data_IF_789936773898
#
_entry.id   IF_789936773898
#
_cell.length_a   1.000
_cell.length_b   1.000
_cell.length_c   1.000
_cell.angle_alpha   90.00
_cell.angle_beta   90.00
_cell.angle_gamma   90.00
#
_symmetry.space_group_name_H-M   'P 1'
#
loop_
_entity.id
_entity.type
_entity.pdbx_description
1 polymer ?
#
# COMPACT_ATOMS: atom_id res chain seq x y z
N UNK A 1 5.81 18.17 6.78
CA UNK A 1 6.43 18.50 6.02
C UNK A 1 6.76 20.08 5.76
N UNK A 2 7.92 20.40 5.28
CA UNK A 2 8.06 21.62 4.87
C UNK A 2 8.49 21.72 3.36
N UNK A 3 8.63 20.80 2.41
CA UNK A 3 8.34 20.63 1.19
C UNK A 3 7.36 21.05 0.44
N UNK A 4 7.53 21.90 -0.75
CA UNK A 4 7.10 23.13 -1.66
C UNK A 4 5.30 21.88 -1.94
N UNK A 5 5.63 20.79 -2.40
CA UNK A 5 4.49 20.11 -2.32
C UNK A 5 3.53 19.91 -1.29
N UNK A 6 4.03 19.74 0.01
CA UNK A 6 3.13 19.69 1.29
C UNK A 6 2.87 21.15 1.88
N UNK A 7 3.60 22.14 1.18
CA UNK A 7 3.03 23.35 1.80
C UNK A 7 2.30 23.84 0.92
N UNK A 8 1.96 23.70 -0.62
CA UNK A 8 1.19 23.81 -1.52
C UNK A 8 -0.43 22.50 -0.76
N UNK A 9 -0.13 21.55 -0.57
CA UNK A 9 -1.62 20.81 0.18
C UNK A 9 -1.99 21.56 1.13
N UNK A 10 -0.79 21.35 2.21
CA UNK A 10 -1.77 22.33 3.40
C UNK A 10 -2.24 23.63 3.38
N UNK A 11 -1.87 24.75 2.61
CA UNK A 11 -2.71 25.82 2.15
C UNK A 11 -4.00 25.34 1.75
N UNK A 12 -3.96 24.52 0.48
CA UNK A 12 -5.08 24.43 -0.14
C UNK A 12 -6.59 23.33 0.77
N UNK A 13 -6.12 22.79 2.09
CA UNK A 13 -6.25 21.95 3.01
C UNK A 13 -7.54 23.40 3.86
N UNK A 14 -6.13 24.04 4.38
CA UNK A 14 -6.84 25.28 4.78
C UNK A 14 -8.07 25.66 4.24
N UNK A 15 -8.48 26.09 2.62
CA UNK A 15 -9.56 26.73 2.20
C UNK A 15 -10.68 25.70 2.17
N UNK A 16 -10.27 24.07 1.93
CA UNK A 16 -11.56 23.30 2.22
C UNK A 16 -11.97 22.64 3.26
N UNK A 17 -11.27 22.71 4.29
CA UNK A 17 -11.42 22.03 5.50
C UNK A 17 -13.18 22.87 6.25
N UNK A 18 -13.64 24.29 5.81
CA UNK A 18 -14.56 25.05 6.29
C UNK A 18 -15.83 24.74 5.30
N UNK A 19 -15.10 24.18 3.98
CA UNK A 19 -16.20 24.01 2.75
C UNK A 19 -16.80 22.45 3.45
N UNK A 20 -18.50 22.67 3.41
CA UNK A 20 -18.89 21.27 3.40
C UNK A 20 -19.32 20.47 2.18
N UNK A 21 -18.19 20.12 1.62
CA UNK A 21 -19.13 19.39 0.30
C UNK A 21 -17.66 17.93 -0.02
N UNK A 22 -17.86 17.06 -0.69
CA UNK A 22 -17.49 16.00 -0.93
C UNK A 22 -15.99 16.04 -1.81
N UNK A 23 -14.81 15.57 -0.86
CA UNK A 23 -13.25 15.97 -1.01
C UNK A 23 -13.11 13.97 -1.39
N UNK A 24 -12.59 14.15 -2.70
CA UNK A 24 -11.51 12.64 -3.44
C UNK A 24 -10.25 12.94 -2.90
N UNK A 25 -9.53 12.53 -1.80
CA UNK A 25 -7.93 12.56 -2.08
C UNK A 25 -7.27 11.24 -2.68
N UNK A 26 -6.58 11.79 -3.27
CA UNK A 26 -5.68 10.92 -4.21
C UNK A 26 -4.12 10.71 -4.06
N UNK A 27 -4.08 9.29 -4.19
CA UNK A 27 -2.25 9.30 -3.91
C UNK A 27 -1.98 7.79 -3.78
N UNK A 28 -0.78 7.40 -4.06
CA UNK A 28 -0.16 5.92 -3.47
C UNK A 28 -0.55 5.62 -2.38
N UNK A 29 -0.45 4.29 -2.26
CA UNK A 29 -0.06 3.32 -0.68
C UNK A 29 0.44 4.21 0.14
N UNK A 30 0.41 4.26 1.25
CA UNK A 30 1.42 4.78 2.47
C UNK A 30 1.87 6.15 2.34
N UNK A 31 0.79 7.10 1.37
CA UNK A 31 1.19 8.58 1.41
C UNK A 31 0.66 9.17 2.82
N UNK A 32 -0.05 8.82 3.33
CA UNK A 32 -0.86 9.68 4.26
C UNK A 32 -2.09 9.96 4.41
N UNK A 33 -2.87 9.63 2.69
CA UNK A 33 -4.45 9.87 2.59
C UNK A 33 -5.31 9.88 3.83
N UNK A 34 -5.32 9.07 5.55
CA UNK A 34 -6.11 9.25 6.28
C UNK A 34 -5.50 10.73 6.51
N UNK A 35 -4.24 10.87 7.16
CA UNK A 35 -3.97 12.39 7.74
C UNK A 35 -4.39 13.59 6.97
N UNK A 36 -4.35 13.49 5.95
CA UNK A 36 -4.96 14.36 4.93
C UNK A 36 -6.44 14.77 5.64
N UNK A 37 -7.28 13.46 5.33
CA UNK A 37 -8.89 13.64 5.59
C UNK A 37 -9.10 14.11 7.33
N UNK A 38 -8.04 13.64 8.53
CA UNK A 38 -8.18 14.10 9.25
C UNK A 38 -8.15 15.60 9.49
N UNK A 39 -6.48 15.94 8.77
CA UNK A 39 -6.61 17.01 8.97
C UNK A 39 -7.80 17.97 8.60
N UNK A 40 -8.30 17.77 7.22
CA UNK A 40 -9.36 18.25 6.93
C UNK A 40 -10.34 18.68 8.03
N UNK A 41 -11.05 17.48 8.60
CA UNK A 41 -11.87 17.35 9.78
C UNK A 41 -11.31 18.27 10.59
N UNK A 42 -10.71 18.20 11.43
CA UNK A 42 -9.76 18.70 12.67
C UNK A 42 -9.57 20.57 12.68
N UNK A 43 -9.51 20.70 11.47
CA UNK A 43 -9.60 22.27 11.03
C UNK A 43 -10.99 22.85 10.23
N UNK A 44 -11.99 21.47 10.31
CA UNK A 44 -13.22 22.27 9.75
C UNK A 44 -14.34 22.34 10.57
N UNK A 45 -15.76 22.98 10.05
CA UNK A 45 -16.61 22.82 10.92
C UNK A 45 -17.59 22.56 11.71
N UNK A 46 -17.12 20.95 11.41
CA UNK A 46 -17.31 19.52 11.96
C UNK A 46 -16.30 19.22 13.00
N UNK A 47 -14.91 19.82 13.49
CA UNK A 47 -14.07 19.57 14.47
C UNK A 47 -14.36 18.59 15.66
N UNK A 48 -15.87 19.27 15.79
CA UNK A 48 -16.12 18.82 17.65
C UNK A 48 -17.12 18.03 17.49
N UNK A 49 -17.44 17.29 16.39
CA UNK A 49 -18.35 16.21 15.87
C UNK A 49 -17.27 15.04 15.51
N UNK A 50 -18.23 13.84 15.12
CA UNK A 50 -17.28 12.41 15.29
C UNK A 50 -16.90 12.38 13.64
N UNK A 51 -15.42 11.79 13.53
CA UNK A 51 -14.78 11.40 12.44
C UNK A 51 -14.35 9.53 12.88
N UNK A 52 -15.51 9.02 11.41
CA UNK A 52 -15.52 7.64 11.43
C UNK A 52 -14.69 7.78 10.35
N UNK A 53 -14.31 6.58 10.32
CA UNK A 53 -13.17 5.95 9.38
C UNK A 53 -13.45 4.43 8.83
N UNK A 54 -14.20 4.15 7.50
CA UNK A 54 -13.85 2.99 7.18
C UNK A 54 -12.85 2.56 5.71
N UNK A 55 -12.35 1.49 5.82
CA UNK A 55 -11.24 1.52 4.85
C UNK A 55 -12.22 -0.08 4.31
N UNK A 56 -12.83 0.37 2.97
CA UNK A 56 -13.58 -0.47 2.11
C UNK A 56 -12.74 -1.54 1.50
N UNK A 57 -11.46 -1.51 0.97
CA UNK A 57 -10.64 -3.01 0.43
C UNK A 57 -10.22 -4.24 1.87
N UNK A 58 -10.88 -3.18 3.53
CA UNK A 58 -10.46 -4.09 4.51
C UNK A 58 -11.80 -5.46 4.88
N UNK A 59 -12.81 -4.94 4.23
CA UNK A 59 -13.83 -5.61 4.76
C UNK A 59 -14.48 -6.82 3.22
N UNK A 60 -14.67 -7.95 3.83
CA UNK A 60 -15.50 -8.70 2.83
C UNK A 60 -16.40 -8.16 2.21
N UNK A 61 -16.61 -8.18 0.96
CA UNK A 61 -17.61 -7.72 -0.04
C UNK A 61 -18.96 -8.45 0.49
N UNK A 62 -19.04 -9.03 1.17
CA UNK A 62 -20.40 -9.38 1.80
C UNK A 62 -21.17 -8.62 2.81
N UNK A 63 -20.20 -7.90 3.59
CA UNK A 63 -20.11 -7.30 5.07
C UNK A 63 -20.19 -6.13 4.61
N UNK A 64 -19.99 -5.50 3.60
CA UNK A 64 -19.39 -3.65 3.76
C UNK A 64 -20.88 -3.10 3.42
N UNK A 65 -21.47 -3.53 2.88
CA UNK A 65 -23.32 -3.17 2.80
C UNK A 65 -23.57 -2.81 3.96
N UNK A 66 -23.22 -4.23 4.87
CA UNK A 66 -23.79 -3.99 6.65
C UNK A 66 -23.38 -2.96 7.26
N UNK A 67 -21.54 -2.66 6.99
CA UNK A 67 -21.18 -2.20 7.70
C UNK A 67 -21.43 -0.48 7.54
N UNK A 68 -21.10 0.00 5.61
CA UNK A 68 -21.87 0.95 5.87
C UNK A 68 -23.26 1.28 6.23
N UNK A 69 -24.08 0.57 5.94
CA UNK A 69 -26.13 1.30 5.75
C UNK A 69 -26.69 0.46 7.17
N UNK A 70 -25.74 -0.21 8.22
CA UNK A 70 -26.24 -1.25 8.91
C UNK A 70 -27.64 -2.35 8.56
N UNK A 71 -27.62 -3.01 9.36
CA UNK A 71 -28.91 -4.16 8.98
C UNK A 71 -30.15 -4.36 10.13
N UNK A 72 -30.99 -4.75 9.93
CA UNK A 72 -31.57 -5.41 11.00
C UNK A 72 -31.48 -6.86 10.76
N UNK A 73 -31.81 -7.37 12.05
CA UNK A 73 -32.23 -8.86 12.06
C UNK A 73 -32.76 -9.72 11.51
N UNK A 74 -31.70 -10.79 11.65
CA UNK A 74 -32.27 -11.48 10.19
C UNK A 74 -32.26 -11.63 8.86
N UNK A 75 -31.81 -10.17 8.27
CA UNK A 75 -31.28 -9.92 7.17
C UNK A 75 -29.84 -10.90 5.87
N UNK A 76 -29.62 -11.59 7.01
CA UNK A 76 -29.04 -12.52 6.51
C UNK A 76 -28.41 -13.69 7.54
N UNK A 77 -27.56 -14.51 7.20
CA UNK A 77 -27.20 -15.76 8.10
C UNK A 77 -26.04 -14.77 9.09
N UNK A 78 -26.33 -14.68 10.39
CA UNK A 78 -25.66 -14.24 11.28
C UNK A 78 -26.21 -12.68 11.65
N UNK A 79 -27.10 -12.32 11.30
CA UNK A 79 -27.46 -11.03 12.07
C UNK A 79 -28.68 -11.46 12.82
N UNK A 80 -27.79 -11.70 13.68
CA UNK A 80 -28.72 -11.96 15.53
C UNK A 80 -29.24 -10.68 16.10
N UNK A 81 -29.05 -9.52 15.62
CA UNK A 81 -29.77 -8.13 16.32
C UNK A 81 -29.47 -7.36 15.43
N UNK A 82 -29.95 -5.71 15.76
CA UNK A 82 -29.86 -4.84 14.30
C UNK A 82 -28.68 -4.05 15.16
N UNK A 83 -28.44 -3.74 14.00
CA UNK A 83 -26.61 -3.15 14.02
C UNK A 83 -26.99 -1.55 12.77
N UNK A 84 -26.53 -0.07 14.22
CA UNK A 84 -26.15 0.82 12.74
C UNK A 84 -25.50 0.90 12.19
N UNK A 85 -25.23 1.17 10.92
CA UNK A 85 -24.10 1.48 9.72
C UNK A 85 -23.35 2.68 10.27
N UNK A 86 -22.24 3.04 9.77
CA UNK A 86 -21.05 4.39 9.88
C UNK A 86 -21.70 5.08 9.47
N UNK A 87 -22.89 5.55 8.33
CA UNK A 87 -23.26 6.63 7.88
C UNK A 87 -24.13 7.20 9.34
N UNK A 88 -24.77 6.05 10.09
CA UNK A 88 -25.82 6.77 10.86
C UNK A 88 -24.83 6.91 12.23
N UNK A 89 -23.51 6.76 12.47
CA UNK A 89 -22.55 6.58 13.43
C UNK A 89 -21.56 8.28 13.14
N UNK A 90 -21.64 8.53 12.31
CA UNK A 90 -21.23 9.83 11.82
C UNK A 90 -21.94 10.67 11.52
N UNK A 91 -23.36 10.75 12.17
CA UNK A 91 -24.47 11.80 11.47
C UNK A 91 -23.72 12.60 12.69
N UNK A 92 -23.95 13.85 11.96
CA UNK A 92 -23.57 15.45 12.04
C UNK A 92 -21.90 15.69 11.73
N UNK A 93 -21.24 14.58 11.71
CA UNK A 93 -19.91 14.79 11.39
C UNK A 93 -18.80 14.37 10.08
N UNK A 94 -17.86 13.77 10.33
CA UNK A 94 -17.02 13.68 8.78
C UNK A 94 -17.07 12.35 8.75
N UNK A 95 -17.64 10.84 7.76
CA UNK A 95 -17.01 10.14 7.43
C UNK A 95 -16.33 9.71 6.14
N UNK A 96 -14.78 8.91 6.80
CA UNK A 96 -13.83 8.77 5.86
C UNK A 96 -14.08 7.50 5.14
N UNK A 97 -14.05 7.44 4.17
CA UNK A 97 -13.97 5.95 3.11
C UNK A 97 -12.85 6.15 2.60
N UNK A 98 -11.83 5.04 3.10
CA UNK A 98 -10.84 4.66 2.26
C UNK A 98 -10.65 3.44 1.21
N UNK A 99 -10.08 3.41 0.33
CA UNK A 99 -9.78 2.41 -0.96
C UNK A 99 -10.76 2.48 -1.41
N UNK A 100 -11.75 3.67 -1.32
CA UNK A 100 -13.08 3.56 -2.45
C UNK A 100 -13.19 2.65 -3.69
N UNK A 101 -12.07 2.70 -4.38
CA UNK A 101 -11.80 2.42 -5.64
C UNK A 101 -12.11 0.28 -5.39
N UNK A 102 -12.20 0.04 -4.39
CA UNK A 102 -12.02 -1.51 -4.21
C UNK A 102 -13.68 -1.68 -3.95
N UNK A 103 -14.33 -0.71 -3.40
CA UNK A 103 -15.88 -1.34 -3.43
C UNK A 103 -16.71 -1.94 -4.92
N UNK A 104 -17.31 -3.03 -4.09
CA UNK A 104 -18.41 -3.98 -5.27
C UNK A 104 -19.47 -2.71 -5.71
N UNK A 105 -19.28 -2.88 -7.08
CA UNK A 105 -20.77 -1.79 -7.84
C UNK A 105 -22.43 -1.87 -7.17
N UNK A 106 -22.20 -2.87 -6.43
CA UNK A 106 -23.84 -2.83 -5.95
C UNK A 106 -23.90 -1.88 -4.91
N UNK A 107 -22.74 -1.93 -3.88
CA UNK A 107 -22.49 -1.13 -2.59
C UNK A 107 -22.15 0.21 -3.39
N UNK A 108 -21.47 0.67 -4.30
CA UNK A 108 -21.16 2.10 -4.98
C UNK A 108 -22.75 2.29 -5.62
N UNK A 109 -23.64 1.81 -5.89
CA UNK A 109 -25.25 2.23 -6.32
C UNK A 109 -25.72 2.89 -5.11
N UNK A 110 -25.70 2.02 -3.81
CA UNK A 110 -26.16 2.63 -2.41
C UNK A 110 -25.68 3.47 -1.71
N UNK A 111 -24.24 3.81 -2.37
CA UNK A 111 -23.54 5.17 -1.82
C UNK A 111 -24.04 6.22 -2.15
N UNK A 112 -24.92 5.90 -3.71
CA UNK A 112 -25.01 7.58 -4.14
C UNK A 112 -26.04 7.67 -4.07
N UNK A 113 -26.85 7.03 -4.01
CA UNK A 113 -28.04 6.73 -3.15
C UNK A 113 -28.17 7.88 -1.59
N UNK A 114 -27.47 7.23 -1.22
CA UNK A 114 -27.11 8.00 0.36
C UNK A 114 -26.61 9.77 0.14
N UNK A 115 -25.33 9.41 -0.68
CA UNK A 115 -24.93 10.70 -1.41
C UNK A 115 -25.66 11.92 -1.75
N UNK A 116 -26.90 11.38 -2.48
CA UNK A 116 -28.14 12.40 -3.12
C UNK A 116 -29.28 12.72 -2.13
N UNK A 117 -29.80 11.31 -1.58
CA UNK A 117 -30.47 12.12 -0.79
C UNK A 117 -30.65 12.03 0.59
N UNK A 118 -29.60 12.01 1.39
CA UNK A 118 -28.88 12.24 2.51
C UNK A 118 -30.14 11.07 3.61
N UNK A 119 -30.37 10.00 2.64
CA UNK A 119 -31.00 8.76 3.78
C UNK A 119 -30.32 7.11 3.69
N UNK A 120 -30.78 6.75 4.57
CA UNK A 120 -29.76 5.46 4.93
C UNK A 120 -30.77 4.32 4.93
N UNK A 121 -30.75 3.80 4.49
CA UNK A 121 -31.86 2.33 3.95
C UNK A 121 -31.03 1.05 4.97
N UNK A 122 -31.11 0.44 6.34
CA UNK A 122 -30.29 -0.26 6.60
C UNK A 122 -30.92 -1.99 5.45
N UNK A 123 -29.76 -2.75 5.32
CA UNK A 123 -30.04 -4.06 4.76
C UNK A 123 -30.96 -4.88 4.98
N UNK A 124 -32.25 -5.52 4.43
CA UNK A 124 -33.29 -5.87 5.43
C UNK A 124 -34.31 -4.93 5.92
N UNK A 125 -34.19 -3.99 5.82
CA UNK A 125 -35.34 -3.06 6.53
C UNK A 125 -35.44 -2.43 5.55
N UNK A 126 -37.11 -2.20 5.98
CA UNK A 126 -38.21 -1.06 4.95
C UNK A 126 -37.64 0.66 5.56
N UNK A 127 -37.21 0.97 6.78
CA UNK A 127 -37.21 2.39 7.71
C UNK A 127 -36.15 3.23 6.76
N UNK A 128 -36.24 4.34 6.77
CA UNK A 128 -35.35 5.38 5.92
C UNK A 128 -34.99 6.26 7.42
N UNK A 129 -33.60 6.55 7.52
CA UNK A 129 -32.67 7.37 8.43
C UNK A 129 -32.07 8.67 7.32
N UNK A 130 -32.65 9.70 7.83
CA UNK A 130 -31.53 10.78 7.18
C UNK A 130 -31.03 11.20 7.80
N UNK A 131 -29.51 11.43 7.11
CA UNK A 131 -27.90 11.82 7.94
C UNK A 131 -27.60 12.78 7.19
N UNK A 132 -26.84 13.76 8.24
CA UNK A 132 -26.38 15.12 7.66
C UNK A 132 -24.65 14.32 8.04
N UNK A 133 -23.83 13.58 6.52
CA UNK A 133 -22.44 13.33 7.00
C UNK A 133 -21.79 13.62 6.10
N UNK A 134 -20.56 15.14 6.40
CA UNK A 134 -19.67 15.34 5.13
C UNK A 134 -18.68 14.03 5.09
N UNK A 135 -18.64 13.83 3.53
CA UNK A 135 -17.96 12.29 2.83
C UNK A 135 -16.29 12.92 2.24
N UNK A 136 -15.51 12.47 3.10
CA UNK A 136 -14.15 12.38 2.76
C UNK A 136 -13.90 10.78 1.64
N UNK A 137 -13.94 10.49 0.57
CA UNK A 137 -13.02 9.44 -0.03
C UNK A 137 -11.74 9.77 -0.34
N UNK A 138 -11.07 8.91 -0.27
CA UNK A 138 -9.48 8.28 -0.30
C UNK A 138 -9.84 7.09 -1.23
N UNK A 139 -8.48 7.21 -2.80
CA UNK A 139 -8.29 6.17 -3.16
C UNK A 139 -6.76 5.93 -3.43
N UNK A 140 -6.12 5.07 -3.84
CA UNK A 140 -4.67 5.22 -4.93
C UNK A 140 -4.85 4.55 -5.97
N UNK A 141 -6.10 4.29 -6.35
CA UNK A 141 -6.54 3.14 -8.19
C UNK A 141 -6.79 5.04 -8.84
N UNK A 142 -6.37 4.75 -10.38
CA UNK A 142 -7.21 5.67 -11.22
C UNK A 142 -8.77 5.71 -11.79
N UNK A 143 -9.61 6.06 -10.80
CA UNK A 143 -11.21 6.24 -10.43
C UNK A 143 -11.69 6.08 -12.30
N UNK A 144 -10.90 7.51 -13.26
CA UNK A 144 -11.08 6.96 -14.15
C UNK A 144 -11.14 6.34 -14.98
N UNK A 145 -9.93 5.77 -15.54
CA UNK A 145 -9.71 4.41 -15.50
C UNK A 145 -10.11 3.21 -15.23
N UNK A 146 -10.86 3.43 -14.07
CA UNK A 146 -11.87 2.22 -13.44
C UNK A 146 -13.05 2.29 -14.25
N UNK A 147 -13.56 3.95 -14.23
CA UNK A 147 -14.87 4.51 -15.14
C UNK A 147 -14.84 3.45 -16.50
N UNK A 148 -13.91 4.16 -16.99
CA UNK A 148 -13.92 3.01 -18.60
C UNK A 148 -13.52 2.01 -18.06
N UNK A 149 -13.18 1.19 -17.38
CA UNK A 149 -13.15 -0.51 -17.31
C UNK A 149 -14.59 -0.81 -16.53
N UNK A 150 -15.67 0.27 -16.35
CA UNK A 150 -16.52 -0.78 -15.81
C UNK A 150 -16.65 -1.38 -14.51
N UNK A 151 -15.24 -0.59 -13.68
CA UNK A 151 -15.08 -0.85 -12.39
C UNK A 151 -15.59 -0.27 -11.09
N UNK A 152 -15.92 1.09 -11.60
CA UNK A 152 -16.44 1.65 -10.66
C UNK A 152 -17.57 2.88 -11.84
N UNK A 153 -18.32 3.40 -10.57
CA UNK A 153 -19.42 3.86 -11.48
C UNK A 153 -19.56 5.59 -11.91
N UNK A 154 -19.58 5.40 -13.30
CA UNK A 154 -19.34 7.30 -13.60
C UNK A 154 -19.95 8.32 -12.91
N UNK A 155 -21.75 8.16 -12.50
CA UNK A 155 -22.19 8.76 -11.64
C UNK A 155 -21.76 9.10 -10.20
N UNK A 156 -21.50 8.27 -9.78
CA UNK A 156 -20.75 8.01 -8.22
C UNK A 156 -19.19 8.86 -8.63
N UNK A 157 -18.26 8.77 -9.02
CA UNK A 157 -17.13 9.32 -9.62
C UNK A 157 -17.65 11.02 -9.65
N UNK A 158 -18.56 11.49 -10.46
CA UNK A 158 -18.82 12.89 -10.20
C UNK A 158 -19.31 13.00 -8.84
N UNK A 159 -19.87 12.18 -8.15
CA UNK A 159 -20.26 12.95 -7.23
C UNK A 159 -19.49 13.05 -5.94
N UNK A 160 -19.06 11.87 -5.79
CA UNK A 160 -17.56 12.35 -4.97
C UNK A 160 -16.39 13.17 -5.50
N UNK A 161 -16.00 13.04 -6.86
CA UNK A 161 -14.81 13.93 -6.98
C UNK A 161 -15.33 15.68 -7.31
N UNK A 162 -15.82 16.46 -6.34
CA UNK A 162 -16.34 17.54 -6.46
C UNK A 162 -15.12 18.37 -6.09
N UNK A 163 -14.22 18.04 -5.21
CA UNK A 163 -12.94 18.43 -5.18
C UNK A 163 -11.92 17.54 -5.11
N UNK A 164 -11.05 17.67 -5.95
CA UNK A 164 -9.62 16.55 -6.17
C UNK A 164 -8.45 16.89 -5.01
N UNK A 165 -8.14 16.13 -4.40
CA UNK A 165 -6.66 16.67 -3.49
C UNK A 165 -5.66 15.43 -3.96
N UNK A 166 -4.94 15.67 -4.42
CA UNK A 166 -3.94 15.17 -4.52
C UNK A 166 -2.47 14.55 -3.56
N UNK A 167 -2.33 13.70 -2.89
CA UNK A 167 -1.05 13.53 -1.41
C UNK A 167 0.31 13.23 -2.56
N UNK A 168 1.34 14.06 -2.70
CA UNK A 168 2.13 13.71 -3.38
C UNK A 168 3.20 12.31 -2.50
N UNK A 169 3.43 11.44 -3.33
CA UNK A 169 4.23 10.28 -2.86
C UNK A 169 6.13 10.94 -2.79
N UNK A 170 6.39 9.91 -1.51
CA UNK A 170 7.96 10.49 -1.19
C UNK A 170 8.53 10.74 -1.62
N UNK A 171 9.20 10.20 -2.69
CA UNK A 171 9.87 10.83 -3.94
C UNK A 171 9.70 12.03 -4.44
N UNK A 172 8.59 12.54 -4.27
CA UNK A 172 8.68 14.02 -4.87
C UNK A 172 8.37 15.51 -3.76
N UNK A 173 8.89 14.79 -2.42
CA UNK A 173 9.22 15.48 -1.43
C UNK A 173 9.99 15.12 -0.75
N UNK A 174 11.16 14.41 -0.96
CA UNK A 174 12.37 14.08 -0.46
C UNK A 174 12.80 14.92 0.92
N UNK A 175 12.85 16.03 0.19
CA UNK A 175 13.34 17.35 1.63
C UNK A 175 12.37 16.84 2.69
N UNK A 176 11.36 16.54 2.77
CA UNK A 176 10.62 16.00 4.00
C UNK A 176 11.25 14.94 4.95
N UNK A 177 11.98 13.90 4.05
CA UNK A 177 12.02 12.59 5.05
C UNK A 177 13.23 12.66 5.98
N UNK A 178 14.30 14.10 5.97
CA UNK A 178 14.56 14.01 7.14
C UNK A 178 14.29 14.16 8.76
N UNK A 179 12.95 15.09 9.01
CA UNK A 179 12.06 15.41 9.02
C UNK A 179 10.86 14.46 9.88
N UNK A 180 10.74 13.47 8.62
CA UNK A 180 9.58 12.26 9.12
C UNK A 180 11.05 11.29 9.76
N UNK A 181 11.71 11.03 9.25
CA UNK A 181 12.47 10.22 10.57
C UNK A 181 12.75 10.33 11.88
N UNK A 182 13.42 11.31 11.99
CA UNK A 182 13.34 11.93 12.95
C UNK A 182 12.26 12.00 13.61
N UNK A 183 10.70 12.60 12.95
CA UNK A 183 9.48 11.56 14.16
C UNK A 183 9.70 9.98 14.57
N UNK A 184 9.75 9.56 13.79
CA UNK A 184 9.85 8.56 13.59
C UNK A 184 10.83 7.41 14.83
N UNK A 185 11.89 8.07 14.63
CA UNK A 185 12.85 8.04 15.91
C UNK A 185 11.96 8.27 16.87
N UNK A 186 11.33 9.55 17.34
CA UNK A 186 10.91 9.55 18.38
C UNK A 186 10.21 9.10 18.94
N UNK A 187 9.42 8.46 17.53
CA UNK A 187 7.76 8.05 18.06
C UNK A 187 8.29 6.53 18.43
N UNK A 188 8.92 6.05 18.08
CA UNK A 188 9.41 4.18 17.91
C UNK A 188 10.55 3.74 18.85
N UNK A 189 11.35 5.30 18.82
CA UNK A 189 12.81 5.10 19.71
C UNK A 189 12.29 4.77 21.71
N UNK A 190 14.04 4.85 22.12
CA UNK A 190 13.80 5.03 23.86
C UNK A 190 13.52 6.77 23.88
N UNK A 191 13.37 6.72 25.00
CA UNK A 191 13.83 8.25 25.66
C UNK A 191 15.10 9.50 25.20
N UNK A 192 15.50 8.63 24.39
CA UNK A 192 16.67 9.45 23.63
C UNK A 192 16.86 8.31 22.71
N UNK A 193 16.54 9.03 21.39
CA UNK A 193 16.40 8.16 20.09
C UNK A 193 18.05 8.39 19.57
N UNK A 194 18.75 7.39 18.82
CA UNK A 194 19.69 7.53 18.01
C UNK A 194 19.86 8.56 16.87
N UNK A 195 20.60 8.99 16.24
CA UNK A 195 20.45 9.79 15.10
C UNK A 195 20.99 9.08 13.92
N UNK A 196 20.49 9.24 13.10
CA UNK A 196 21.12 9.07 11.97
C UNK A 196 22.22 9.54 11.24
N UNK A 197 23.19 8.32 10.69
CA UNK A 197 24.83 9.19 10.01
C UNK A 197 24.43 9.67 8.45
N UNK A 198 25.32 10.58 8.20
CA UNK A 198 24.62 11.15 7.26
C UNK A 198 24.77 10.44 5.67
N UNK A 199 25.62 9.85 5.69
CA UNK A 199 25.50 8.37 4.51
C UNK A 199 24.33 7.37 4.74
N UNK A 200 23.29 7.47 5.92
CA UNK A 200 21.99 6.79 6.17
C UNK A 200 21.17 7.47 5.71
N UNK A 201 21.19 8.81 5.70
CA UNK A 201 20.44 10.05 5.08
C UNK A 201 20.35 9.89 3.57
N UNK A 202 21.75 10.03 3.23
CA UNK A 202 22.14 9.69 1.95
C UNK A 202 21.65 8.32 1.47
N UNK A 203 21.87 7.55 1.50
CA UNK A 203 21.37 5.94 0.81
C UNK A 203 19.57 5.83 0.97
N UNK A 204 18.74 7.08 2.27
CA UNK A 204 17.67 7.03 1.79
C UNK A 204 17.22 7.86 0.70
N UNK A 205 18.04 8.55 0.22
CA UNK A 205 17.81 10.16 -0.66
C UNK A 205 17.59 9.31 -1.81
N UNK A 206 18.71 8.34 -2.34
CA UNK A 206 18.34 7.62 -3.37
C UNK A 206 17.73 6.60 -3.83
N UNK A 207 17.06 5.82 -2.39
CA UNK A 207 15.50 5.09 -2.51
C UNK A 207 14.07 5.99 -3.10
N UNK A 208 13.44 4.92 -4.01
CA UNK A 208 12.19 5.38 -4.42
C UNK A 208 11.33 5.58 -3.96
N UNK A 209 11.30 4.65 -2.48
CA UNK A 209 10.36 4.22 -1.56
C UNK A 209 8.86 4.06 -1.91
N UNK A 210 8.50 2.48 -2.82
CA UNK A 210 6.97 2.60 -3.25
C UNK A 210 6.22 2.44 -2.01
N UNK A 211 6.65 2.06 -1.15
CA UNK A 211 5.61 1.70 0.25
C UNK A 211 5.50 3.26 0.82
N UNK A 212 6.10 4.31 0.09
CA UNK A 212 6.09 6.10 0.89
C UNK A 212 6.61 5.53 2.53
N UNK A 213 5.60 7.01 3.06
CA UNK A 213 5.92 7.08 4.55
C UNK A 213 5.61 5.45 5.02
N UNK A 214 5.12 5.12 4.61
CA UNK A 214 4.47 3.63 5.95
C UNK A 214 5.95 2.77 5.12
N UNK A 215 6.47 2.84 4.21
CA UNK A 215 7.71 1.92 4.10
C UNK A 215 8.83 2.60 4.85
N UNK A 216 9.09 4.13 4.97
CA UNK A 216 9.70 5.02 5.73
C UNK A 216 9.94 4.35 7.10
N UNK A 217 8.56 4.61 7.89
CA UNK A 217 8.37 4.17 9.05
C UNK A 217 8.88 2.45 9.41
N UNK A 218 8.74 1.59 8.66
CA UNK A 218 9.04 0.62 8.59
C UNK A 218 10.95 0.02 8.91
N UNK A 219 11.21 1.05 7.87
CA UNK A 219 12.71 1.03 7.36
C UNK A 219 13.50 1.74 9.01
N UNK A 220 12.88 2.50 9.51
CA UNK A 220 13.52 3.45 11.11
C UNK A 220 12.89 2.04 11.90
N UNK A 221 11.86 1.38 11.68
CA UNK A 221 11.54 0.09 13.14
C UNK A 221 12.75 -0.43 12.91
N UNK A 222 12.67 -0.92 11.57
CA UNK A 222 13.96 -2.05 11.53
C UNK A 222 15.50 -1.77 12.00
N UNK A 223 15.66 -0.20 11.49
CA UNK A 223 16.90 -0.29 11.85
C UNK A 223 16.99 0.15 13.59
N UNK A 224 16.01 0.40 14.00
CA UNK A 224 16.02 0.83 15.95
C UNK A 224 16.12 -0.74 16.29
N UNK A 225 15.80 -1.73 15.67
CA UNK A 225 15.79 -3.10 15.87
C UNK A 225 16.98 -3.49 16.03
N UNK A 226 17.88 -3.30 14.85
CA UNK A 226 19.48 -3.62 14.67
C UNK A 226 20.59 -2.86 14.83
N UNK A 227 20.30 -1.67 15.11
CA UNK A 227 21.28 -0.75 15.31
C UNK A 227 22.06 -1.11 16.69
N UNK A 228 23.15 -0.55 16.90
CA UNK A 228 24.00 -0.47 17.66
C UNK A 228 24.59 1.17 17.97
N UNK A 229 24.90 1.32 19.39
CA UNK A 229 25.38 2.61 19.81
C UNK A 229 24.29 3.92 19.85
N UNK A 230 24.92 4.89 19.42
CA UNK A 230 23.73 6.03 19.62
C UNK A 230 23.59 6.57 18.42
N UNK A 231 24.39 6.40 17.27
CA UNK A 231 24.29 6.50 15.48
C UNK A 231 23.79 5.35 14.98
N UNK A 232 22.41 5.35 14.49
CA UNK A 232 22.00 4.32 12.84
C UNK A 232 22.54 4.89 11.85
N UNK A 233 23.74 3.35 11.51
CA UNK A 233 24.56 3.60 10.20
C UNK A 233 24.14 3.05 8.95
N UNK A 234 24.09 2.44 7.41
CA UNK A 234 23.48 2.60 6.54
C UNK A 234 23.23 1.32 6.86
N UNK A 235 23.97 -0.13 7.11
CA UNK A 235 24.04 -1.62 7.93
C UNK A 235 22.92 -1.86 8.56
N UNK A 236 22.34 -0.89 8.97
CA UNK A 236 21.22 -1.28 10.04
C UNK A 236 20.19 -0.83 9.40
N UNK A 237 19.82 -0.46 7.91
CA UNK A 237 18.82 -0.12 6.90
C UNK A 237 18.36 -1.87 6.51
N UNK A 238 16.86 -1.47 6.06
CA UNK A 238 16.65 -3.10 5.23
C UNK A 238 17.37 -2.78 3.77
N UNK A 239 18.28 -4.27 3.51
CA UNK A 239 18.89 -4.22 2.40
C UNK A 239 18.46 -3.57 0.77
N UNK A 240 17.25 -3.65 0.79
CA UNK A 240 16.74 -3.01 -0.42
C UNK A 240 16.93 -1.54 -0.68
N UNK A 241 16.94 -0.54 0.48
CA UNK A 241 17.44 0.56 0.22
C UNK A 241 18.87 0.86 0.58
N UNK A 242 19.70 0.06 1.27
CA UNK A 242 21.39 0.18 0.84
C UNK A 242 21.76 -0.25 -0.53
N UNK A 243 21.15 -0.76 -1.37
CA UNK A 243 21.64 -1.58 -2.68
C UNK A 243 22.03 -2.42 -2.05
N UNK A 244 22.77 -3.27 -1.22
CA UNK A 244 23.53 -4.56 -1.07
C UNK A 244 22.50 -5.59 -0.82
N UNK A 245 21.15 -5.75 -1.27
CA UNK A 245 19.86 -6.66 -1.71
C UNK A 245 20.32 -7.19 -3.02
N UNK A 246 21.26 -6.42 -4.29
CA UNK A 246 21.34 -6.56 -5.44
C UNK A 246 22.35 -8.09 -5.79
N UNK A 247 23.32 -8.20 -4.50
CA UNK A 247 24.05 -9.20 -4.26
C UNK A 247 24.14 -10.73 -3.51
N UNK A 248 23.00 -11.14 -3.49
CA UNK A 248 22.50 -12.55 -3.16
C UNK A 248 21.03 -13.04 -2.76
N UNK A 249 20.12 -11.93 -3.15
CA UNK A 249 19.07 -12.82 -2.62
C UNK A 249 18.22 -12.95 -4.30
N UNK A 250 17.76 -14.27 -4.93
CA UNK A 250 17.13 -14.70 -5.91
C UNK A 250 15.81 -13.82 -6.31
N UNK A 251 15.64 -12.76 -6.48
CA UNK A 251 14.31 -12.00 -6.86
C UNK A 251 14.49 -11.95 -8.68
N UNK A 252 13.58 -13.10 -8.88
CA UNK A 252 13.74 -12.84 -11.06
C UNK A 252 13.36 -10.93 -10.79
N UNK A 253 14.33 -10.08 -11.29
CA UNK A 253 14.08 -8.35 -11.60
C UNK A 253 13.79 -8.86 -13.25
N UNK A 254 13.05 -9.01 -13.30
CA UNK A 254 12.42 -8.78 -15.27
C UNK A 254 12.66 -7.35 -15.01
N UNK A 255 14.29 -7.56 -15.78
CA UNK A 255 14.53 -5.85 -16.29
C UNK A 255 13.15 -5.49 -18.01
N UNK A 256 13.00 -4.29 -17.30
CA UNK A 256 12.15 -3.63 -18.17
C UNK A 256 12.65 -3.23 -19.38
N UNK A 257 14.24 -3.75 -19.60
CA UNK A 257 14.55 -3.05 -21.04
C UNK A 257 14.27 -3.64 -22.33
N UNK A 258 13.47 -4.47 -22.30
CA UNK A 258 13.11 -5.55 -23.73
C UNK A 258 11.58 -4.77 -24.22
N UNK A 259 11.73 -3.89 -24.67
CA UNK A 259 10.29 -3.68 -25.75
C UNK A 259 9.52 -4.58 -26.47
N UNK A 260 9.97 -5.57 -26.51
CA UNK A 260 9.94 -6.89 -27.13
C UNK A 260 8.58 -7.78 -26.40
N UNK A 261 7.08 -7.31 -26.42
CA UNK A 261 6.48 -8.31 -26.08
C UNK A 261 6.21 -10.23 -26.27
N UNK A 262 7.46 -11.01 -25.92
CA UNK A 262 7.68 -12.10 -26.16
C UNK A 262 6.78 -12.78 -25.48
N UNK A 263 6.35 -13.97 -26.90
CA UNK A 263 4.96 -14.89 -25.76
C UNK A 263 5.14 -15.47 -24.59
N UNK A 264 4.28 -15.48 -24.02
CA UNK A 264 4.53 -15.95 -22.72
C UNK A 264 5.11 -17.42 -22.60
N UNK A 265 4.82 -18.31 -22.89
CA UNK A 265 5.28 -19.64 -23.15
C UNK A 265 7.14 -19.30 -23.58
N UNK A 266 7.32 -18.31 -24.09
CA UNK A 266 8.87 -18.17 -24.28
C UNK A 266 9.13 -17.68 -23.07
N UNK A 267 8.60 -16.90 -22.44
CA UNK A 267 9.16 -15.84 -21.08
C UNK A 267 9.29 -16.96 -20.27
N UNK A 268 8.53 -18.03 -19.83
CA UNK A 268 7.98 -18.97 -18.89
C UNK A 268 9.57 -19.49 -19.18
N UNK A 269 9.56 -20.28 -20.06
CA UNK A 269 10.94 -21.17 -20.88
C UNK A 269 12.54 -20.34 -20.05
N UNK A 270 12.78 -19.45 -20.74
CA UNK A 270 13.73 -18.18 -20.48
C UNK A 270 13.98 -18.04 -18.85
N UNK A 271 12.76 -17.43 -18.13
CA UNK A 271 12.76 -16.99 -16.62
C UNK A 271 13.32 -19.03 -15.68
N UNK A 272 12.58 -19.99 -16.28
CA UNK A 272 12.97 -21.02 -15.84
C UNK A 272 14.21 -21.51 -15.96
N UNK A 273 14.54 -21.36 -17.30
CA UNK A 273 16.41 -21.83 -17.29
C UNK A 273 17.34 -21.01 -17.09
N UNK A 274 16.94 -20.03 -16.75
CA UNK A 274 17.70 -18.89 -16.02
C UNK A 274 17.84 -19.32 -14.48
N UNK A 275 16.83 -19.37 -14.10
CA UNK A 275 17.00 -19.90 -12.30
C UNK A 275 17.58 -21.25 -12.44
N UNK A 276 17.34 -22.30 -13.31
CA UNK A 276 18.05 -23.81 -13.00
C UNK A 276 19.88 -23.50 -13.45
N UNK A 277 20.30 -22.87 -14.23
CA UNK A 277 21.16 -22.28 -14.46
C UNK A 277 22.06 -22.04 -12.84
N UNK A 278 21.91 -21.28 -12.33
CA UNK A 278 21.90 -20.27 -11.56
C UNK A 278 22.05 -20.87 -9.83
N UNK A 279 20.97 -22.08 -9.84
CA UNK A 279 20.75 -23.12 -9.30
C UNK A 279 21.76 -23.95 -8.98
N UNK A 280 21.97 -24.81 -10.44
CA UNK A 280 23.03 -25.71 -10.80
C UNK A 280 24.41 -25.38 -10.23
N UNK A 281 24.90 -23.82 -10.60
CA UNK A 281 25.94 -23.43 -9.91
C UNK A 281 26.35 -22.87 -8.20
N UNK A 282 24.93 -22.64 -7.87
CA UNK A 282 25.37 -22.28 -6.26
C UNK A 282 25.37 -23.56 -5.69
N UNK A 283 24.92 -24.79 -6.28
CA UNK A 283 24.85 -26.59 -5.86
C UNK A 283 26.19 -27.08 -5.78
N UNK A 284 27.05 -26.65 -7.29
CA UNK A 284 28.19 -27.14 -7.27
C UNK A 284 29.20 -25.99 -6.31
N UNK A 285 29.15 -25.17 -6.11
CA UNK A 285 29.58 -24.39 -5.68
C UNK A 285 30.04 -25.28 -4.07
N UNK A 286 28.68 -25.10 -3.42
CA UNK A 286 28.73 -25.72 -2.35
C UNK A 286 29.02 -27.25 -2.05
N UNK A 287 28.89 -27.61 -2.91
CA UNK A 287 29.12 -29.51 -3.13
C UNK A 287 31.07 -29.03 -3.59
N UNK A 288 32.06 -28.34 -3.34
CA UNK A 288 33.39 -27.98 -4.34
C UNK A 288 33.40 -28.91 -5.12
N UNK A 289 32.88 -28.88 -6.34
CA UNK A 289 33.01 -29.62 -7.38
C UNK A 289 32.27 -31.08 -7.74
N UNK A 290 31.66 -31.44 -6.41
CA UNK A 290 31.45 -33.12 -6.40
C UNK A 290 30.14 -32.96 -7.16
N UNK A 291 30.26 -33.67 -8.59
CA UNK A 291 29.09 -34.13 -8.73
C UNK A 291 28.14 -34.97 -8.36
N UNK A 292 28.57 -36.06 -7.51
CA UNK A 292 27.58 -37.04 -7.10
C UNK A 292 27.03 -36.33 -5.36
N UNK A 293 27.71 -35.23 -4.58
CA UNK A 293 27.31 -34.76 -3.90
C UNK A 293 26.41 -33.47 -4.40
N UNK A 294 26.47 -32.97 -5.29
CA UNK A 294 24.96 -32.15 -5.72
C UNK A 294 24.62 -32.47 -5.81
N UNK A 295 24.16 -33.66 -6.92
CA UNK A 295 22.89 -34.16 -7.23
C UNK A 295 22.09 -34.55 -5.93
N UNK A 296 22.98 -35.12 -5.12
CA UNK A 296 21.96 -35.76 -3.49
C UNK A 296 21.93 -34.41 -2.83
N UNK A 297 22.40 -33.10 -2.90
CA UNK A 297 21.78 -31.90 -2.64
C UNK A 297 20.74 -31.33 -3.05
N UNK A 298 20.39 -31.64 -4.51
CA UNK A 298 19.21 -31.04 -5.52
C UNK A 298 18.14 -32.30 -5.45
N UNK A 299 18.24 -33.24 -5.09
CA UNK A 299 17.28 -33.87 -5.03
C UNK A 299 17.44 -35.03 -6.21
N UNK A 300 18.25 -34.94 -7.05
CA UNK A 300 18.58 -35.85 -8.62
C UNK A 300 19.32 -36.86 -8.17
N UNK A 301 19.16 -37.86 -9.35
CA UNK A 301 20.16 -38.92 -9.64
C UNK A 301 21.32 -38.31 -10.16
N UNK A 302 22.57 -39.29 -9.98
CA UNK A 302 23.77 -38.37 -10.52
C UNK A 302 23.41 -38.29 -12.15
N UNK A 303 22.55 -39.06 -12.81
CA UNK A 303 22.51 -38.91 -14.59
C UNK A 303 22.29 -37.82 -14.92
N UNK A 304 20.54 -37.90 -13.98
CA UNK A 304 19.93 -36.50 -14.38
C UNK A 304 20.40 -35.36 -14.19
N UNK A 305 21.24 -35.10 -12.91
CA UNK A 305 21.97 -34.08 -12.78
C UNK A 305 23.33 -33.52 -13.74
N UNK A 306 24.08 -34.25 -14.30
CA UNK A 306 24.87 -34.29 -15.30
C UNK A 306 24.44 -33.83 -16.38
N UNK A 307 23.05 -34.60 -16.97
CA UNK A 307 22.39 -33.70 -17.83
C UNK A 307 21.63 -32.46 -17.50
N UNK A 308 21.56 -31.87 -16.72
CA UNK A 308 21.09 -30.22 -16.64
C UNK A 308 22.42 -29.40 -16.84
N UNK A 309 23.60 -30.11 -15.99
CA UNK A 309 24.87 -29.45 -16.05
C UNK A 309 25.68 -29.33 -17.81
N UNK A 310 24.84 -30.05 -18.40
CA UNK A 310 25.12 -30.26 -20.33
C UNK A 310 24.91 -28.88 -20.80
N UNK A 311 22.99 -29.48 -20.28
CA UNK A 311 22.09 -28.78 -20.79
C UNK A 311 22.37 -26.86 -20.83
N UNK A 312 22.98 -26.60 -19.71
CA UNK A 312 23.18 -25.27 -19.04
C UNK A 312 24.25 -24.86 -19.21
N UNK A 313 25.21 -25.51 -19.91
CA UNK A 313 26.95 -25.09 -19.85
C UNK A 313 27.63 -24.93 -19.13
N UNK A 314 26.86 -25.50 -17.39
CA UNK A 314 27.94 -25.47 -16.34
C UNK A 314 29.11 -26.65 -16.29
N UNK A 315 30.38 -26.19 -16.49
CA UNK A 315 31.61 -27.26 -16.25
C UNK A 315 31.62 -27.59 -14.46
N UNK A 316 31.60 -28.77 -14.10
CA UNK A 316 31.94 -29.16 -13.10
C UNK A 316 33.37 -28.88 -12.36
N UNK A 317 34.28 -28.71 -13.01
CA UNK A 317 35.51 -28.67 -13.09
C UNK A 317 35.99 -27.58 -12.83
N UNK A 318 35.43 -26.47 -12.81
CA UNK A 318 35.33 -24.86 -12.53
C UNK A 318 35.08 -24.27 -11.09
N UNK A 319 34.77 -25.36 -10.86
CA UNK A 319 34.23 -25.73 -8.61
C UNK A 319 35.48 -26.39 -7.76
N UNK A 320 36.50 -26.84 -8.73
CA UNK A 320 37.46 -27.77 -7.46
C UNK A 320 38.38 -26.89 -6.93
#
# INVERSE_FOLDING_TARGET
GMSAPIRKLKATLDRLAEQDVSILVTGESGTGKELVARALHERGARRRKRFVALNCGAIPDTLIDSELFGHVKGSFTGATTDRAGVFVEAEGGTLFLDEIGDMPLGVQARLLRVLQESEVRPVGGSGVKKVDVRVIAATNVDLGAAVEHQKFRQDLFYRLNVVALRVPPLRERLDDMPILAAHFLKKHGAAKPPTLAPETLEAMGDYHWPGNVRELENAILHALALHRGDTIVPDALPPAITGRGKSNGGGVTISEDEDELTPLTEAKRRASSAYEKRYLVRVMEKSKGSVSEAARLAGLDRTNFRRLLQRHGVDATTFK
#
